data_IF_850879773485
#
_entry.id   IF_850879773485
#
_cell.length_a   1.000
_cell.length_b   1.000
_cell.length_c   1.000
_cell.angle_alpha   90.00
_cell.angle_beta   90.00
_cell.angle_gamma   90.00
#
_symmetry.space_group_name_H-M   'P 1'
#
loop_
_entity.id
_entity.type
_entity.pdbx_description
1 polymer ?
#
# COMPACT_ATOMS: atom_id res chain seq x y z
N UNK A 1 4.22 14.82 -5.95
CA UNK A 1 4.86 15.74 -4.93
C UNK A 1 3.68 15.47 -3.78
N UNK A 2 4.23 14.37 -2.67
CA UNK A 2 3.62 14.19 -1.30
C UNK A 2 3.21 15.15 -0.36
N UNK A 3 4.13 16.44 -0.22
CA UNK A 3 3.77 17.42 0.35
C UNK A 3 2.19 17.73 0.09
N UNK A 4 2.18 18.35 -1.17
CA UNK A 4 0.98 18.70 -1.92
C UNK A 4 -0.49 18.12 -1.59
N UNK A 5 -0.03 16.53 -1.62
CA UNK A 5 -0.97 15.91 -0.67
C UNK A 5 -1.82 16.02 0.04
N UNK A 6 -0.70 15.84 0.76
CA UNK A 6 -0.85 15.59 2.71
C UNK A 6 -1.87 16.95 3.49
N UNK A 7 -1.08 18.27 2.54
CA UNK A 7 -1.52 19.62 2.71
C UNK A 7 -3.28 19.50 2.98
N UNK A 8 -4.01 19.29 1.93
CA UNK A 8 -5.21 19.12 1.93
C UNK A 8 -5.78 18.23 3.03
N UNK A 9 -5.36 17.05 3.67
CA UNK A 9 -5.45 16.37 4.42
C UNK A 9 -5.66 16.70 6.23
N UNK A 10 -5.01 17.97 6.20
CA UNK A 10 -4.15 17.85 7.39
C UNK A 10 -5.43 18.11 8.70
N UNK A 11 -6.66 18.28 8.10
CA UNK A 11 -7.55 18.42 8.97
C UNK A 11 -7.88 16.82 9.50
N UNK A 12 -7.58 15.61 9.30
CA UNK A 12 -7.84 14.55 9.56
C UNK A 12 -6.46 14.24 10.13
N UNK A 13 -5.97 15.19 10.67
CA UNK A 13 -4.36 14.73 11.48
C UNK A 13 -3.16 14.10 11.47
N UNK A 14 -3.25 14.31 9.42
CA UNK A 14 -2.29 13.83 8.54
C UNK A 14 -1.31 14.83 8.49
N UNK A 15 -0.15 14.69 8.84
CA UNK A 15 1.52 15.42 8.89
C UNK A 15 2.36 14.68 8.59
N UNK A 16 3.32 15.07 7.68
CA UNK A 16 4.48 14.62 7.10
C UNK A 16 5.75 15.26 7.37
N UNK A 17 6.95 14.93 7.76
CA UNK A 17 8.11 15.07 8.24
C UNK A 17 8.95 16.15 7.09
N UNK A 18 10.17 16.95 7.12
CA UNK A 18 11.00 17.64 5.93
C UNK A 18 11.38 17.14 5.17
N UNK A 19 11.54 15.16 5.22
CA UNK A 19 12.02 14.19 4.75
C UNK A 19 11.85 13.62 3.86
N UNK A 20 10.81 14.12 2.60
CA UNK A 20 9.88 13.64 1.65
C UNK A 20 9.91 13.47 0.03
N UNK A 21 11.37 14.12 -0.12
CA UNK A 21 11.68 13.93 -1.58
C UNK A 21 13.17 12.84 -1.45
N UNK A 22 13.98 12.50 -0.69
CA UNK A 22 14.86 11.93 -0.75
C UNK A 22 14.19 9.97 -1.20
N UNK A 23 15.47 9.85 -1.91
CA UNK A 23 15.22 8.19 -2.37
C UNK A 23 15.25 7.27 -0.88
N UNK A 24 14.07 7.23 0.02
CA UNK A 24 14.01 6.01 0.51
C UNK A 24 14.03 5.09 -0.15
N UNK A 25 14.46 4.02 0.43
CA UNK A 25 15.42 2.70 -0.23
C UNK A 25 14.47 1.67 0.71
N UNK A 26 13.32 1.13 0.30
CA UNK A 26 12.31 0.49 1.54
C UNK A 26 11.02 0.94 2.21
N UNK A 27 10.68 0.46 2.94
CA UNK A 27 9.34 0.81 3.56
C UNK A 27 9.45 1.54 4.34
N UNK A 28 9.10 2.68 4.56
CA UNK A 28 9.41 4.09 5.83
C UNK A 28 8.27 4.68 6.28
N UNK A 29 8.31 4.87 7.62
CA UNK A 29 7.20 6.32 8.11
C UNK A 29 7.90 7.27 8.07
N UNK A 30 6.93 8.32 7.44
CA UNK A 30 7.17 9.49 7.08
C UNK A 30 6.40 10.77 7.83
N UNK A 31 5.37 9.71 8.91
CA UNK A 31 4.52 10.95 10.10
C UNK A 31 4.98 12.31 10.30
N UNK A 32 4.97 13.33 10.41
CA UNK A 32 5.03 14.63 11.25
C UNK A 32 4.80 14.47 12.37
N UNK A 33 5.62 15.00 13.55
CA UNK A 33 5.51 15.03 15.15
C UNK A 33 3.93 15.47 15.47
N UNK A 34 3.37 16.01 14.56
CA UNK A 34 1.86 16.06 14.99
C UNK A 34 1.11 15.33 14.37
N UNK A 35 1.15 14.46 13.81
CA UNK A 35 0.38 13.74 13.09
C UNK A 35 -0.36 12.58 13.83
N UNK A 36 -1.73 12.52 13.72
CA UNK A 36 -2.48 11.23 14.78
C UNK A 36 -2.60 10.06 13.33
N UNK A 37 -2.65 10.19 12.55
CA UNK A 37 -2.46 9.41 11.78
C UNK A 37 -1.21 9.01 11.01
N UNK A 38 -0.86 8.11 10.81
CA UNK A 38 0.18 7.35 10.60
C UNK A 38 0.30 7.33 9.14
N UNK A 39 1.48 7.86 8.66
CA UNK A 39 2.04 8.11 7.07
C UNK A 39 2.76 6.92 6.27
N UNK A 40 2.64 5.80 5.87
CA UNK A 40 3.91 5.33 5.13
C UNK A 40 3.78 5.33 3.83
N UNK A 41 4.85 5.16 3.50
CA UNK A 41 5.53 5.12 2.25
C UNK A 41 6.19 3.52 2.00
N UNK A 42 5.25 3.09 1.03
CA UNK A 42 5.71 1.41 0.94
C UNK A 42 5.77 1.16 -0.47
N UNK A 43 6.61 0.39 -0.55
CA UNK A 43 7.40 -0.12 -2.14
C UNK A 43 6.43 -1.14 -2.40
N UNK A 44 5.64 -0.72 -3.62
CA UNK A 44 4.84 -2.04 -4.14
C UNK A 44 5.78 -3.23 -4.84
N UNK A 45 5.24 -4.23 -4.43
CA UNK A 45 5.81 -5.56 -4.67
C UNK A 45 4.74 -6.26 -5.32
N UNK A 46 4.40 -5.39 -6.49
CA UNK A 46 3.62 -6.43 -7.79
C UNK A 46 3.94 -7.58 -8.25
N UNK A 47 5.69 -7.64 -8.50
CA UNK A 47 6.25 -9.10 -9.02
C UNK A 47 5.84 -10.59 -8.01
N UNK A 48 5.64 -10.19 -6.78
CA UNK A 48 5.59 -11.16 -5.68
C UNK A 48 3.63 -11.22 -4.78
N UNK A 49 3.15 -10.04 -5.43
CA UNK A 49 1.72 -10.02 -5.27
C UNK A 49 0.82 -10.81 -6.64
N UNK A 50 1.62 -10.53 -7.78
CA UNK A 50 1.44 -11.78 -9.14
C UNK A 50 2.05 -13.07 -9.11
N UNK A 51 3.15 -13.03 -8.66
CA UNK A 51 3.36 -14.41 -8.33
C UNK A 51 2.60 -15.37 -7.55
N UNK A 52 2.07 -14.39 -6.33
CA UNK A 52 1.32 -15.11 -5.38
C UNK A 52 -0.27 -15.68 -5.42
N UNK A 53 -1.14 -14.80 -6.74
CA UNK A 53 -2.07 -14.99 -7.04
C UNK A 53 -2.00 -15.82 -8.44
N UNK A 54 -1.02 -16.42 -8.96
CA UNK A 54 -0.55 -17.10 -10.02
C UNK A 54 -1.07 -18.46 -9.01
N UNK A 55 -0.35 -18.63 -8.00
CA UNK A 55 0.27 -19.83 -7.28
C UNK A 55 -1.38 -20.17 -6.48
N UNK A 56 -2.51 -19.20 -6.60
CA UNK A 56 -3.14 -19.71 -5.33
C UNK A 56 -4.18 -19.72 -6.85
N UNK A 57 -4.18 -19.71 -7.89
CA UNK A 57 -5.35 -19.98 -9.03
C UNK A 57 -4.81 -21.31 -9.48
N UNK A 58 -3.66 -21.74 -9.28
CA UNK A 58 -2.96 -23.12 -9.55
C UNK A 58 -3.44 -24.22 -8.55
N UNK A 59 -3.05 -23.59 -7.48
CA UNK A 59 -3.57 -24.55 -6.25
C UNK A 59 -4.77 -24.86 -5.68
N UNK A 60 -6.09 -23.75 -6.30
CA UNK A 60 -7.35 -23.82 -6.67
C UNK A 60 -7.67 -25.03 -7.11
N UNK A 61 -8.16 -26.38 -7.06
CA UNK A 61 -9.19 -27.28 -7.44
C UNK A 61 -10.27 -26.77 -8.15
N UNK A 62 -10.58 -26.95 -9.66
CA UNK A 62 -12.13 -26.06 -10.45
C UNK A 62 -13.06 -26.76 -9.53
N UNK A 63 -13.49 -25.24 -9.60
CA UNK A 63 -15.47 -25.59 -9.01
C UNK A 63 -16.03 -26.67 -9.28
N UNK A 64 -16.28 -27.78 -9.09
CA UNK A 64 -17.12 -28.87 -9.55
C UNK A 64 -18.37 -28.06 -9.69
N UNK A 65 -18.57 -27.64 -10.91
CA UNK A 65 -19.76 -27.63 -11.61
C UNK A 65 -20.93 -28.75 -11.55
N UNK A 66 -21.70 -28.28 -10.68
CA UNK A 66 -22.79 -29.22 -10.80
C UNK A 66 -23.88 -29.19 -11.91
N UNK A 67 -23.56 -29.06 -13.11
CA UNK A 67 -24.53 -29.64 -14.10
C UNK A 67 -25.67 -30.55 -13.42
N UNK A 68 -26.78 -29.87 -12.98
CA UNK A 68 -28.06 -29.99 -12.45
C UNK A 68 -28.71 -30.30 -14.21
N UNK A 69 -28.63 -31.64 -14.67
CA UNK A 69 -29.89 -32.08 -15.78
C UNK A 69 -31.27 -32.43 -15.51
#
# INVERSE_FOLDING_TARGET
MRGAAVAGLRFLGVEIGPTLEASLSGDYDISGPGASVPTLVIKSREDIEVAREVRRVLSTPPATASVRG
#
